data_IF_879578376250
#
_entry.id   IF_879578376250
#
_cell.length_a   1.000
_cell.length_b   1.000
_cell.length_c   1.000
_cell.angle_alpha   90.00
_cell.angle_beta   90.00
_cell.angle_gamma   90.00
#
_symmetry.space_group_name_H-M   'P 1'
#
loop_
_entity.id
_entity.type
_entity.pdbx_description
1 polymer ?
#
# COMPACT_ATOMS: atom_id res chain seq x y z
N UNK A 1 8.88 -21.65 7.52
CA UNK A 1 10.22 -20.61 8.19
C UNK A 1 10.31 -19.58 6.66
N UNK A 2 10.35 -19.88 5.71
CA UNK A 2 10.97 -19.16 4.68
C UNK A 2 9.80 -18.00 4.33
N UNK A 3 8.98 -18.82 4.56
CA UNK A 3 7.03 -17.89 4.35
C UNK A 3 7.67 -16.18 5.23
N UNK A 4 7.74 -16.87 6.67
CA UNK A 4 7.93 -15.90 7.24
C UNK A 4 8.90 -14.89 7.39
N UNK A 5 9.94 -15.31 7.22
CA UNK A 5 11.09 -14.53 6.54
C UNK A 5 11.00 -13.80 5.88
N UNK A 6 10.62 -14.11 4.56
CA UNK A 6 10.22 -12.69 3.61
C UNK A 6 8.75 -11.90 4.25
N UNK A 7 7.99 -12.23 4.83
CA UNK A 7 6.99 -11.52 4.99
C UNK A 7 7.88 -10.71 6.01
N UNK A 8 8.13 -10.47 7.25
CA UNK A 8 8.93 -9.94 7.63
C UNK A 8 10.18 -9.14 7.21
N UNK A 9 10.93 -9.15 6.57
CA UNK A 9 11.65 -8.62 5.90
C UNK A 9 10.90 -7.78 4.75
N UNK A 10 10.22 -7.91 4.67
CA UNK A 10 8.97 -6.97 3.51
C UNK A 10 8.61 -6.20 4.27
N UNK A 11 7.84 -6.70 5.55
CA UNK A 11 7.45 -5.14 6.27
C UNK A 11 8.25 -4.74 7.29
N UNK A 12 9.54 -4.88 7.20
CA UNK A 12 10.72 -4.13 7.78
C UNK A 12 11.02 -2.69 7.39
N UNK A 13 10.86 -2.20 6.15
CA UNK A 13 10.67 -1.18 5.55
C UNK A 13 9.53 -0.47 6.01
N UNK A 14 9.23 1.25 6.22
CA UNK A 14 8.93 2.23 6.85
C UNK A 14 7.85 2.20 5.64
N UNK A 15 8.43 2.25 3.99
CA UNK A 15 7.67 2.74 2.74
C UNK A 15 6.47 1.83 2.75
N UNK A 16 7.43 0.50 2.79
CA UNK A 16 6.50 -0.79 2.75
C UNK A 16 5.21 -0.54 3.35
N UNK A 17 5.74 -0.82 4.65
CA UNK A 17 4.69 -0.69 5.58
C UNK A 17 3.52 0.17 5.54
N UNK A 18 3.47 1.43 4.90
CA UNK A 18 2.76 2.47 5.04
C UNK A 18 2.09 2.04 3.58
N UNK A 19 2.87 1.54 2.59
CA UNK A 19 2.06 0.96 1.35
C UNK A 19 0.65 -0.12 1.67
N UNK A 20 1.11 -0.94 2.40
CA UNK A 20 0.40 -2.07 3.08
C UNK A 20 -0.88 -1.83 4.13
N UNK A 21 -0.33 -0.65 5.19
CA UNK A 21 -1.60 -0.22 5.81
C UNK A 21 -2.70 0.68 4.46
N UNK A 22 -1.91 1.15 3.63
CA UNK A 22 -3.47 1.96 3.36
C UNK A 22 -4.06 0.82 2.17
N UNK A 23 -3.61 0.01 1.43
CA UNK A 23 -4.11 -1.21 0.89
C UNK A 23 -4.96 -1.99 1.55
N UNK A 24 -4.70 -2.10 2.71
CA UNK A 24 -5.59 -2.94 3.91
C UNK A 24 -6.80 -1.90 4.20
N UNK A 25 -7.00 -0.93 3.54
CA UNK A 25 -8.05 -0.27 3.76
C UNK A 25 -8.58 -0.20 2.39
N UNK A 26 -8.29 0.04 1.33
CA UNK A 26 -9.10 0.31 -0.15
C UNK A 26 -7.74 -0.32 -1.47
N UNK A 27 -8.53 -0.82 -1.98
CA UNK A 27 -7.45 -0.77 -3.60
C UNK A 27 -7.34 0.79 -4.24
N UNK A 28 -5.78 0.78 -4.55
CA UNK A 28 -5.44 2.40 -4.90
C UNK A 28 -4.68 1.99 -5.98
N UNK A 29 -5.07 3.52 -7.10
CA UNK A 29 -3.61 3.06 -8.05
C UNK A 29 -2.41 3.46 -7.40
N UNK A 30 -1.31 3.29 -8.78
CA UNK A 30 -0.41 4.02 -7.80
C UNK A 30 0.10 5.40 -8.08
N UNK A 31 -1.06 6.31 -8.16
CA UNK A 31 -0.85 7.58 -8.79
C UNK A 31 -1.22 8.02 -7.10
N UNK A 32 -2.06 7.49 -6.89
CA UNK A 32 -3.30 7.53 -5.32
C UNK A 32 -1.99 7.66 -4.54
N UNK A 33 -1.33 6.33 -4.44
CA UNK A 33 -0.06 5.79 -3.68
C UNK A 33 0.97 7.22 -3.44
N UNK A 34 0.95 7.60 -4.91
CA UNK A 34 2.10 8.38 -4.44
C UNK A 34 1.73 9.49 -4.03
N UNK A 35 0.44 10.01 -4.13
CA UNK A 35 -0.37 11.41 -3.64
C UNK A 35 -0.26 11.33 -2.12
N UNK A 36 -1.00 10.21 -1.96
CA UNK A 36 -0.88 9.45 -0.10
C UNK A 36 0.12 9.69 0.41
N UNK A 37 1.28 9.09 -0.19
CA UNK A 37 1.98 8.73 0.55
C UNK A 37 3.34 10.00 0.29
N UNK A 38 3.25 11.14 -0.63
CA UNK A 38 3.66 12.17 -0.68
C UNK A 38 5.35 11.63 -1.26
N UNK A 39 5.80 10.61 -1.81
CA UNK A 39 6.65 10.08 -2.60
C UNK A 39 6.77 9.95 -4.01
N UNK A 40 7.72 10.11 -4.67
CA UNK A 40 8.23 10.02 -5.85
C UNK A 40 7.53 8.57 -6.70
N UNK A 41 7.18 8.26 -8.16
CA UNK A 41 6.94 7.34 -8.82
C UNK A 41 7.85 6.13 -8.45
N UNK A 42 9.11 6.32 -8.74
CA UNK A 42 10.32 5.58 -8.87
C UNK A 42 10.27 4.91 -7.69
N UNK A 43 9.85 5.56 -6.43
CA UNK A 43 10.52 4.82 -5.37
C UNK A 43 9.06 3.95 -5.10
N UNK A 44 8.02 4.82 -5.02
CA UNK A 44 6.79 3.59 -4.97
C UNK A 44 6.35 2.68 -5.32
N UNK A 45 6.61 2.38 -6.84
CA UNK A 45 6.37 1.12 -7.72
C UNK A 45 7.88 0.58 -7.10
N UNK A 46 9.27 1.10 -6.59
CA UNK A 46 10.09 -0.18 -6.64
C UNK A 46 9.62 -1.05 -5.43
N UNK A 47 9.20 -0.29 -3.92
CA UNK A 47 8.56 -1.08 -3.24
C UNK A 47 7.14 -1.47 -3.30
N UNK A 48 6.31 -1.96 -4.29
CA UNK A 48 5.43 -2.35 -4.35
C UNK A 48 5.89 -3.74 -5.69
N UNK A 49 7.51 -3.58 -5.92
CA UNK A 49 7.69 -4.86 -7.11
C UNK A 49 8.41 -5.90 -5.91
N UNK A 50 8.83 -5.00 -4.85
CA UNK A 50 8.95 -5.87 -3.49
C UNK A 50 7.66 -6.56 -3.34
N UNK A 51 6.90 -5.85 -2.42
CA UNK A 51 5.96 -6.26 -2.08
C UNK A 51 4.66 -7.52 -2.96
N UNK A 52 4.89 -7.37 -4.27
CA UNK A 52 4.44 -7.78 -5.40
C UNK A 52 5.41 -9.66 -5.56
N UNK A 53 6.71 -9.52 -5.85
CA UNK A 53 7.17 -10.91 -5.65
C UNK A 53 7.45 -11.58 -4.32
N UNK A 54 7.26 -10.92 -3.09
CA UNK A 54 6.49 -11.55 -1.79
C UNK A 54 5.00 -12.09 -1.73
N UNK A 55 4.33 -12.05 -2.60
CA UNK A 55 2.94 -12.41 -2.42
C UNK A 55 2.07 -11.75 -2.06
N UNK A 56 2.37 -10.64 -1.23
CA UNK A 56 1.61 -9.90 -0.36
C UNK A 56 0.63 -8.65 -1.12
N UNK A 57 1.14 -8.45 -2.08
CA UNK A 57 0.25 -7.21 -2.97
C UNK A 57 -0.09 -8.15 -4.51
N UNK A 58 -1.29 -7.48 -5.16
CA UNK A 58 -1.36 -8.12 -6.64
C UNK A 58 -1.98 -6.65 -7.42
N UNK A 59 -1.42 -6.78 -8.69
CA UNK A 59 -1.69 -5.80 -9.58
C UNK A 59 -2.96 -6.04 -10.69
N UNK A 60 -3.75 -4.99 -10.97
CA UNK A 60 -4.58 -5.16 -11.99
C UNK A 60 -4.54 -3.45 -12.94
N UNK A 61 -4.71 -3.77 -14.73
CA UNK A 61 -4.92 -3.14 -14.93
C UNK A 61 -6.03 -2.45 -15.83
N UNK A 62 -6.49 -0.92 -15.53
CA UNK A 62 -7.75 -0.47 -16.23
C UNK A 62 -7.14 0.54 -17.31
N UNK A 63 -7.07 0.21 -18.24
CA UNK A 63 -6.63 1.29 -19.24
C UNK A 63 -4.83 1.56 -18.96
N UNK A 64 -5.67 2.86 -18.66
CA UNK A 64 -4.32 3.86 -18.39
C UNK A 64 -3.55 3.32 -17.00
N UNK A 65 -4.16 2.71 -16.06
CA UNK A 65 -4.28 2.53 -14.83
C UNK A 65 -3.57 1.17 -14.11
N UNK A 66 -2.53 1.55 -12.97
CA UNK A 66 -2.63 0.27 -12.73
C UNK A 66 -2.88 0.59 -11.39
N UNK A 67 -3.95 -0.91 -10.26
CA UNK A 67 -4.20 -0.72 -9.18
C UNK A 67 -3.36 -1.72 -8.51
N UNK A 68 -3.32 -1.31 -7.20
CA UNK A 68 -2.91 -2.86 -6.21
C UNK A 68 -3.74 -2.77 -4.94
N UNK A 69 -3.60 -3.92 -4.94
CA UNK A 69 -3.96 -4.25 -3.85
C UNK A 69 -3.46 -5.34 -3.17
N UNK A 70 -4.20 -5.96 -2.04
CA UNK A 70 -3.50 -7.15 -0.95
C UNK A 70 -4.21 -7.96 -1.47
N UNK A 71 -3.00 -9.38 -1.84
CA UNK A 71 -3.72 -10.56 -1.74
C UNK A 71 -4.23 -11.04 -0.59
N UNK A 72 -5.14 -12.43 -0.33
CA UNK A 72 -5.63 -12.83 0.50
C UNK A 72 -4.69 -13.51 0.78
N UNK A 73 -4.55 -13.18 2.55
CA UNK A 73 -3.92 -14.01 3.50
C UNK A 73 -4.17 -15.41 2.99
N UNK A 74 -2.24 -15.87 3.54
CA UNK A 74 -2.55 -17.21 2.59
C UNK A 74 -1.87 -18.28 3.63
N UNK A 75 -2.03 -17.65 5.11
CA UNK A 75 -1.85 -18.43 6.22
C UNK A 75 -1.98 -17.61 7.29
N UNK A 76 -2.52 -17.94 8.84
CA UNK A 76 -2.80 -17.08 10.00
C UNK A 76 -2.04 -15.73 10.12
N UNK A 77 -0.56 -15.94 9.93
CA UNK A 77 0.52 -15.01 10.51
C UNK A 77 -0.19 -13.91 9.57
N UNK A 78 0.03 -13.75 8.10
CA UNK A 78 -0.83 -13.28 7.09
C UNK A 78 -2.01 -12.37 7.87
N UNK A 79 -3.13 -13.39 7.78
CA UNK A 79 -4.43 -12.75 8.51
C UNK A 79 -4.62 -11.73 9.88
N UNK A 80 -3.32 -12.57 10.80
CA UNK A 80 -3.01 -11.25 12.02
C UNK A 80 -2.52 -10.06 11.55
N UNK A 81 -1.50 -9.66 10.34
CA UNK A 81 -1.55 -8.95 10.13
C UNK A 81 -1.90 -7.56 9.44
N UNK A 82 -2.65 -8.28 8.67
CA UNK A 82 -3.76 -7.87 8.00
C UNK A 82 -4.58 -7.07 8.95
N UNK A 83 -5.19 -7.58 10.08
CA UNK A 83 -6.32 -7.58 10.85
C UNK A 83 -5.28 -6.08 11.86
N UNK A 84 -4.15 -6.23 12.60
CA UNK A 84 -2.90 -5.47 12.71
C UNK A 84 -3.07 -3.94 12.23
N UNK A 85 -2.58 -4.43 11.08
CA UNK A 85 -2.59 -2.94 10.42
C UNK A 85 -3.75 -1.94 9.89
N UNK A 86 -5.04 -2.83 9.68
CA UNK A 86 -5.96 -1.72 9.29
C UNK A 86 -6.99 -1.70 10.25
N UNK A 87 -6.63 -2.09 11.65
CA UNK A 87 -7.51 -1.64 13.11
C UNK A 87 -6.40 -1.37 14.21
N UNK A 88 -5.06 -1.23 13.75
CA UNK A 88 -4.62 -1.34 15.21
C UNK A 88 -3.20 0.11 14.46
N UNK A 89 -2.54 0.08 13.63
CA UNK A 89 -1.60 0.71 13.23
C UNK A 89 -1.94 2.23 12.66
N UNK A 90 -3.45 1.69 12.20
CA UNK A 90 -4.05 3.16 11.63
C UNK A 90 -4.01 4.31 12.43
N UNK A 91 -4.04 4.29 13.46
CA UNK A 91 -4.89 4.86 14.78
C UNK A 91 -3.57 5.31 15.83
N UNK A 92 -2.21 4.69 15.76
CA UNK A 92 -0.90 4.82 16.31
C UNK A 92 -0.06 5.95 16.07
N UNK A 93 0.43 5.76 14.65
CA UNK A 93 1.00 7.05 14.48
C UNK A 93 0.99 7.91 13.55
N UNK A 94 1.66 9.58 13.88
CA UNK A 94 1.03 10.39 13.00
C UNK A 94 1.54 10.62 11.62
N UNK A 95 2.49 9.33 11.19
CA UNK A 95 2.60 9.36 10.32
C UNK A 95 1.29 8.84 9.48
N UNK A 96 1.29 7.39 9.87
CA UNK A 96 -0.03 7.04 9.31
C UNK A 96 -1.38 7.77 9.06
N UNK A 97 -1.57 8.24 9.99
CA UNK A 97 -2.98 9.07 10.30
C UNK A 97 -2.61 10.32 9.22
N UNK A 98 -1.51 10.57 8.60
CA UNK A 98 -1.25 11.81 7.43
C UNK A 98 -1.66 11.07 6.38
N UNK A 99 -1.15 9.85 6.03
CA UNK A 99 -1.03 9.20 4.69
C UNK A 99 -2.66 8.54 4.10
N UNK A 100 -3.28 8.11 5.65
CA UNK A 100 -5.06 8.27 5.84
C UNK A 100 -5.58 9.51 5.04
N UNK A 101 -5.24 10.59 5.76
CA UNK A 101 -5.50 11.90 5.71
C UNK A 101 -5.78 11.51 3.99
N UNK A 102 -4.74 11.88 3.61
CA UNK A 102 -4.11 12.30 2.02
C UNK A 102 -4.68 11.56 1.43
N UNK A 103 -4.29 10.18 1.70
CA UNK A 103 -5.50 9.15 0.83
C UNK A 103 -6.99 9.66 0.49
N UNK A 104 -7.52 9.58 1.67
CA UNK A 104 -9.15 9.95 1.47
C UNK A 104 -9.40 11.24 0.80
N UNK A 105 -8.73 12.48 0.93
CA UNK A 105 -8.78 13.43 0.10
C UNK A 105 -8.44 13.17 -1.59
N UNK A 106 -7.49 12.30 -1.99
CA UNK A 106 -7.06 12.25 -3.10
C UNK A 106 -7.97 11.23 -3.82
N UNK A 107 -8.75 10.14 -3.21
CA UNK A 107 -9.59 8.77 -3.60
C UNK A 107 -10.86 9.41 -4.17
N UNK A 108 -11.50 10.92 -4.08
CA UNK A 108 -12.64 11.72 -4.40
C UNK A 108 -12.12 12.73 -5.92
N UNK A 109 -10.71 12.92 -5.70
CA UNK A 109 -10.50 13.14 -7.14
C UNK A 109 -10.12 12.42 -8.55
N UNK A 110 -10.46 12.49 -9.98
CA UNK A 110 -10.35 12.37 -10.59
C UNK A 110 -9.23 11.33 -11.13
N UNK A 111 -8.42 10.32 -11.27
CA UNK A 111 -7.39 10.00 -11.58
C UNK A 111 -6.03 10.85 -12.44
N UNK A 112 -6.97 11.01 -13.64
CA UNK A 112 -6.17 11.97 -14.72
C UNK A 112 -5.58 13.28 -13.87
N UNK A 113 -6.42 14.46 -12.67
CA UNK A 113 -6.24 15.03 -12.24
C UNK A 113 -5.02 14.84 -11.45
N UNK A 114 -4.81 13.65 -10.52
CA UNK A 114 -4.30 13.26 -9.75
C UNK A 114 -2.30 12.89 -10.38
N UNK A 115 -2.92 12.32 -11.41
CA UNK A 115 -1.57 11.84 -12.25
C UNK A 115 -1.01 13.09 -12.89
N UNK A 116 -1.58 14.07 -12.86
CA UNK A 116 -0.67 15.64 -13.63
C UNK A 116 -0.22 16.33 -12.81
N UNK A 117 -0.37 16.15 -11.41
CA UNK A 117 -0.11 17.32 -10.54
C UNK A 117 1.39 17.52 -10.42
N UNK A 118 2.10 16.44 -10.92
CA UNK A 118 3.22 17.00 -11.25
C UNK A 118 3.92 17.40 -12.36
#
# INVERSE_FOLDING_TARGET
MKDELSLFRCLSDETRLRIMLLLSIKELCVCQLEWALELIQAKVSRHLTVLKNAGLVRDRRDGLWIYYSLTKPRNELEKIIHKYLRKYLTTKHNLFKKDITNMKKCVVKPLKKIATRR
#
